data_IF_597365297020
#
_entry.id   IF_597365297020
#
_cell.length_a   1.000
_cell.length_b   1.000
_cell.length_c   1.000
_cell.angle_alpha   90.00
_cell.angle_beta   90.00
_cell.angle_gamma   90.00
#
_symmetry.space_group_name_H-M   'P 1'
#
loop_
_entity.id
_entity.type
_entity.pdbx_description
1 polymer ?
#
# COMPACT_ATOMS: atom_id res chain seq x y z
N UNK A 1 -5.81 28.51 -6.78
CA UNK A 1 -6.06 28.31 -5.23
C UNK A 1 -5.85 29.17 -4.19
N UNK A 2 -6.21 30.73 -3.78
CA UNK A 2 -5.72 31.65 -2.71
C UNK A 2 -5.66 30.96 -1.65
N UNK A 3 -4.76 30.78 -0.71
CA UNK A 3 -4.10 30.46 0.89
C UNK A 3 -5.70 31.19 1.26
N UNK A 4 -5.98 30.34 2.09
CA UNK A 4 -7.03 30.40 3.16
C UNK A 4 -6.44 31.02 4.17
N UNK A 5 -6.63 32.62 3.98
CA UNK A 5 -5.94 33.31 5.18
C UNK A 5 -6.94 32.66 6.75
N UNK A 6 -5.59 32.17 7.49
CA UNK A 6 -5.39 32.04 8.63
C UNK A 6 -6.53 32.91 9.45
N UNK A 7 -7.77 32.72 10.53
CA UNK A 7 -7.96 33.94 11.11
C UNK A 7 -7.61 33.45 12.73
N UNK A 8 -6.61 34.61 12.62
CA UNK A 8 -6.08 33.95 14.21
C UNK A 8 -4.56 34.81 14.10
N UNK A 9 -3.85 34.79 15.29
CA UNK A 9 -2.36 35.19 15.03
C UNK A 9 -1.34 34.08 14.28
N UNK A 10 -0.60 33.88 13.62
CA UNK A 10 0.09 33.12 13.16
C UNK A 10 0.55 31.85 14.02
N UNK A 11 1.07 30.54 13.44
CA UNK A 11 1.52 29.69 15.19
C UNK A 11 2.83 29.88 14.39
N UNK A 12 3.90 29.90 15.72
CA UNK A 12 4.78 30.55 15.78
C UNK A 12 5.84 28.91 16.22
N UNK A 13 6.83 28.48 15.48
CA UNK A 13 7.49 27.76 15.90
C UNK A 13 7.12 26.04 15.20
N UNK A 14 6.61 26.47 13.83
CA UNK A 14 5.81 25.18 13.39
C UNK A 14 6.64 24.68 12.00
N UNK A 15 7.67 23.88 12.04
CA UNK A 15 7.71 23.82 10.65
C UNK A 15 6.95 23.04 9.26
N UNK A 16 7.16 24.33 8.48
CA UNK A 16 6.08 24.41 7.20
C UNK A 16 5.93 22.30 6.86
N UNK A 17 5.17 21.95 5.88
CA UNK A 17 4.38 20.86 5.81
C UNK A 17 5.75 20.61 4.30
N UNK A 18 6.52 19.39 5.27
CA UNK A 18 7.24 18.95 4.48
C UNK A 18 6.92 17.39 3.16
N UNK A 19 6.60 18.48 1.83
CA UNK A 19 5.68 17.31 0.71
C UNK A 19 6.26 18.50 -0.37
N UNK A 20 6.06 17.68 -1.89
CA UNK A 20 6.52 18.12 -3.04
C UNK A 20 7.28 17.74 -3.31
N UNK A 21 8.41 17.41 -2.58
CA UNK A 21 9.89 16.40 -2.86
C UNK A 21 9.63 15.15 -3.70
N UNK A 22 10.80 14.64 -3.81
CA UNK A 22 11.05 13.07 -4.26
C UNK A 22 11.61 12.45 -2.89
N UNK A 23 10.61 11.81 -2.05
CA UNK A 23 11.50 10.96 -1.16
C UNK A 23 12.51 10.38 -1.74
N UNK A 24 12.28 9.32 -2.47
CA UNK A 24 13.53 8.30 -3.30
C UNK A 24 14.91 9.18 -3.25
N UNK A 25 14.69 10.51 -4.21
CA UNK A 25 15.98 11.66 -4.26
C UNK A 25 16.33 12.21 -3.44
N UNK A 26 15.58 12.29 -2.47
CA UNK A 26 16.22 12.93 -1.19
C UNK A 26 17.14 12.26 0.01
N UNK A 27 16.95 10.73 -0.53
CA UNK A 27 17.78 9.75 0.29
C UNK A 27 18.91 9.23 -0.07
N UNK A 28 20.11 9.47 -0.14
CA UNK A 28 21.27 8.91 -0.74
C UNK A 28 21.84 7.77 -0.33
N UNK A 29 21.12 7.30 0.56
CA UNK A 29 21.06 5.63 0.98
C UNK A 29 20.26 4.80 -0.43
N UNK A 30 19.09 5.19 -0.20
CA UNK A 30 18.30 4.51 -1.28
C UNK A 30 18.74 4.18 -2.50
N UNK A 31 19.28 6.06 -3.37
CA UNK A 31 20.28 5.83 -4.67
C UNK A 31 21.11 4.61 -4.69
N UNK A 32 22.37 4.55 -3.44
CA UNK A 32 23.28 3.93 -3.53
C UNK A 32 22.90 2.39 -3.86
N UNK A 33 21.80 1.88 -2.34
CA UNK A 33 21.48 0.41 -2.58
C UNK A 33 20.60 -0.05 -4.08
N UNK A 34 20.00 1.42 -4.50
CA UNK A 34 19.36 0.72 -6.25
C UNK A 34 20.25 1.27 -7.50
N UNK A 35 21.80 1.68 -6.69
CA UNK A 35 22.95 2.02 -8.20
C UNK A 35 22.59 0.95 -9.31
N UNK A 36 22.80 -0.90 -8.54
CA UNK A 36 23.34 -1.37 -9.63
C UNK A 36 21.77 -2.38 -10.07
N UNK A 37 20.80 -1.32 -9.61
CA UNK A 37 19.43 -2.15 -9.68
C UNK A 37 18.98 -1.93 -11.60
N UNK A 38 18.18 -2.67 -12.16
CA UNK A 38 17.62 -2.48 -13.73
C UNK A 38 17.05 -0.93 -13.51
N UNK A 39 17.39 0.14 -14.48
CA UNK A 39 16.67 1.35 -14.83
C UNK A 39 14.91 1.20 -14.23
N UNK A 40 14.29 0.15 -14.75
CA UNK A 40 13.11 -0.13 -14.62
C UNK A 40 12.57 0.04 -13.36
N UNK A 41 13.36 -0.63 -12.17
CA UNK A 41 13.18 -0.70 -10.76
C UNK A 41 13.63 0.46 -9.98
N UNK A 42 14.84 1.52 -10.98
CA UNK A 42 14.98 2.99 -10.44
C UNK A 42 13.29 3.94 -10.81
N UNK A 43 13.20 3.73 -11.80
CA UNK A 43 12.47 5.11 -12.27
C UNK A 43 11.09 4.46 -12.15
N UNK A 44 10.85 3.22 -10.96
CA UNK A 44 9.58 3.07 -10.35
C UNK A 44 9.58 3.45 -9.00
N UNK A 45 10.62 3.26 -8.50
CA UNK A 45 11.40 4.01 -6.85
C UNK A 45 11.43 5.44 -7.20
N UNK A 46 11.32 6.29 -8.33
CA UNK A 46 11.19 7.65 -8.46
C UNK A 46 9.46 8.18 -8.43
N UNK A 47 8.77 6.98 -9.14
CA UNK A 47 7.07 7.33 -9.20
C UNK A 47 6.78 6.89 -7.57
N UNK A 48 7.12 5.87 -6.81
CA UNK A 48 6.60 5.59 -5.53
C UNK A 48 7.30 6.95 -4.60
N UNK A 49 8.35 7.49 -4.83
CA UNK A 49 8.94 8.11 -4.00
C UNK A 49 8.42 9.67 -3.98
N UNK A 50 7.58 10.03 -5.36
CA UNK A 50 6.97 11.45 -5.84
C UNK A 50 5.85 10.96 -4.94
N UNK A 51 5.04 10.05 -4.96
CA UNK A 51 4.04 10.02 -3.87
C UNK A 51 3.81 10.20 -3.08
N UNK A 52 4.66 9.28 -2.33
CA UNK A 52 4.85 9.55 -0.70
C UNK A 52 4.70 10.71 -0.22
N UNK A 53 5.65 11.41 -0.93
CA UNK A 53 6.14 12.86 -0.48
C UNK A 53 5.09 13.97 -1.01
N UNK A 54 3.92 13.68 -1.55
CA UNK A 54 2.97 14.05 -2.42
C UNK A 54 2.24 14.98 -1.02
N UNK A 55 1.78 16.26 -0.95
CA UNK A 55 0.06 16.78 -0.34
C UNK A 55 -1.04 15.92 -0.23
N UNK A 56 -0.99 15.44 -1.12
CA UNK A 56 -2.37 14.79 -1.45
C UNK A 56 -1.97 12.82 -0.81
N UNK A 57 -1.00 12.38 -0.80
CA UNK A 57 -1.07 11.43 -0.23
C UNK A 57 -0.99 11.68 1.52
N UNK A 58 -0.35 12.49 1.78
CA UNK A 58 0.29 12.82 3.47
C UNK A 58 -1.64 13.17 4.06
N UNK A 59 -2.20 13.94 3.06
CA UNK A 59 -3.74 13.92 3.48
C UNK A 59 -4.34 12.89 3.58
N UNK A 60 -4.30 11.72 2.53
CA UNK A 60 -4.64 10.28 2.61
C UNK A 60 -4.46 9.56 3.81
N UNK A 61 -3.16 9.67 4.22
CA UNK A 61 -2.45 9.39 4.93
C UNK A 61 -3.31 9.72 6.16
N UNK A 62 -3.28 10.97 6.77
CA UNK A 62 -3.51 11.68 7.76
C UNK A 62 -5.02 11.23 8.10
N UNK A 63 -6.02 11.19 6.80
CA UNK A 63 -7.36 10.91 7.03
C UNK A 63 -7.36 9.43 6.92
N UNK A 64 -6.89 8.22 6.59
CA UNK A 64 -7.09 7.27 7.14
C UNK A 64 -6.49 6.67 8.44
N UNK A 65 -5.18 7.89 9.28
CA UNK A 65 -5.09 7.55 10.74
C UNK A 65 -6.22 7.88 11.50
N UNK A 66 -7.17 8.68 11.12
CA UNK A 66 -7.96 9.36 11.95
C UNK A 66 -9.62 8.70 11.35
N UNK A 67 -9.72 7.65 10.65
CA UNK A 67 -10.81 7.21 10.07
C UNK A 67 -11.29 5.96 10.99
N UNK A 68 -11.66 5.88 12.15
CA UNK A 68 -11.60 4.23 12.51
C UNK A 68 -12.77 3.71 11.27
N UNK A 69 -12.09 2.08 11.22
CA UNK A 69 -12.89 1.09 10.63
C UNK A 69 -14.47 1.06 11.09
N UNK A 70 -15.50 0.82 10.74
CA UNK A 70 -17.28 0.71 11.06
C UNK A 70 -17.03 -0.45 10.79
N UNK A 71 -17.87 -1.86 11.92
CA UNK A 71 -18.64 -2.76 11.53
C UNK A 71 -20.01 -2.72 10.93
N UNK A 72 -20.60 -2.89 9.92
CA UNK A 72 -21.68 -3.11 9.99
C UNK A 72 -22.61 -4.48 9.55
N UNK A 73 -23.13 -4.74 10.89
CA UNK A 73 -23.72 -5.95 11.26
C UNK A 73 -25.16 -6.23 10.13
N UNK A 74 -25.41 -5.21 10.05
CA UNK A 74 -26.70 -5.94 9.12
C UNK A 74 -27.00 -4.29 8.10
N UNK A 75 -27.65 -4.29 7.02
CA UNK A 75 -28.36 -3.86 6.19
C UNK A 75 -29.39 -2.87 6.62
N UNK A 76 -29.48 -1.89 5.56
CA UNK A 76 -31.48 -0.89 6.05
C UNK A 76 -32.99 -2.18 5.95
N UNK A 77 -32.47 -3.44 5.90
CA UNK A 77 -33.66 -3.72 5.62
C UNK A 77 -33.23 -4.77 6.50
N UNK A 78 -32.58 -4.90 7.63
CA UNK A 78 -32.11 -6.05 8.49
C UNK A 78 -31.72 -7.27 8.22
N UNK A 79 -31.09 -7.19 6.94
CA UNK A 79 -30.59 -8.60 6.64
C UNK A 79 -28.82 -8.30 7.15
N UNK A 80 -28.48 -9.85 7.72
CA UNK A 80 -26.87 -9.68 8.43
C UNK A 80 -26.37 -9.05 7.06
N UNK A 81 -25.16 -8.51 6.92
CA UNK A 81 -24.12 -8.51 5.72
C UNK A 81 -23.09 -8.90 6.50
N UNK A 82 -21.98 -8.13 8.34
CA UNK A 82 -21.15 -8.07 8.60
C UNK A 82 -19.91 -7.58 8.13
N UNK A 83 -20.12 -6.57 7.72
CA UNK A 83 -19.41 -5.66 6.60
C UNK A 83 -18.69 -4.83 7.18
N UNK A 84 -17.07 -4.75 7.33
CA UNK A 84 -16.06 -3.88 7.70
C UNK A 84 -15.82 -2.85 6.82
N UNK A 85 -16.34 -1.48 7.11
CA UNK A 85 -16.53 -0.07 6.55
C UNK A 85 -14.59 0.56 6.84
N UNK A 86 -14.23 0.72 5.19
CA UNK A 86 -13.00 1.59 5.80
C UNK A 86 -13.26 3.39 4.71
N UNK A 87 -12.79 4.01 5.27
CA UNK A 87 -12.53 5.22 4.81
C UNK A 87 -12.42 5.09 3.35
N UNK A 88 -12.08 5.79 2.44
CA UNK A 88 -11.73 6.06 0.83
C UNK A 88 -10.30 6.26 0.78
N UNK A 89 -10.09 6.98 1.92
CA UNK A 89 -8.63 7.66 1.91
C UNK A 89 -7.39 6.31 2.68
N UNK A 90 -8.55 5.18 2.97
CA UNK A 90 -7.61 4.05 3.47
C UNK A 90 -7.39 2.64 2.18
N UNK A 91 -8.51 2.70 1.45
CA UNK A 91 -8.65 2.37 0.08
C UNK A 91 -7.55 2.82 -0.71
N UNK A 92 -7.61 3.99 -1.07
CA UNK A 92 -6.79 4.83 -1.90
C UNK A 92 -5.10 4.36 -1.85
N UNK A 93 -4.64 3.72 -0.40
CA UNK A 93 -3.65 3.68 0.03
C UNK A 93 -3.58 2.51 -0.60
N UNK A 94 -4.33 1.54 0.06
CA UNK A 94 -4.25 0.24 -0.05
C UNK A 94 -4.10 -0.29 -2.02
N UNK A 95 -5.19 0.49 -2.97
CA UNK A 95 -4.93 0.68 -4.31
C UNK A 95 -3.39 0.69 -4.80
N UNK A 96 -3.19 2.02 -4.15
CA UNK A 96 -1.75 2.37 -4.97
C UNK A 96 -0.28 1.34 -4.36
N UNK A 97 -0.74 0.93 -2.97
CA UNK A 97 0.19 -0.15 -2.50
C UNK A 97 0.50 -1.13 -3.10
N UNK A 98 -0.57 -1.87 -3.62
CA UNK A 98 -1.48 -3.07 -4.21
C UNK A 98 -0.52 -2.91 -5.56
N UNK A 99 -1.06 -2.50 -6.38
CA UNK A 99 -0.85 -1.65 -7.61
C UNK A 99 0.90 -1.56 -7.65
N UNK A 100 1.50 -1.18 -6.74
CA UNK A 100 3.40 -1.56 -7.05
C UNK A 100 3.46 -2.90 -6.35
N UNK A 101 3.12 -3.73 -6.05
CA UNK A 101 3.21 -5.16 -5.83
C UNK A 101 3.63 -5.76 -4.39
N UNK A 102 3.60 -4.39 -3.38
CA UNK A 102 4.12 -4.68 -2.14
C UNK A 102 3.74 -6.16 -1.38
N UNK A 103 2.38 -6.41 -1.86
CA UNK A 103 1.92 -7.74 -0.87
C UNK A 103 2.22 -8.95 -1.97
N UNK A 104 3.17 -8.63 -3.38
CA UNK A 104 3.31 -10.35 -3.54
C UNK A 104 4.57 -10.10 -5.13
N UNK A 105 5.14 -9.11 -5.31
CA UNK A 105 6.06 -8.62 -6.01
C UNK A 105 7.11 -9.56 -5.84
N UNK A 106 7.76 -9.89 -4.63
CA UNK A 106 8.45 -10.85 -5.07
C UNK A 106 8.53 -12.86 -5.54
N UNK A 107 6.93 -12.95 -5.79
CA UNK A 107 6.92 -14.30 -6.00
C UNK A 107 5.87 -14.27 -7.40
N UNK A 108 6.13 -12.60 -8.15
CA UNK A 108 5.58 -12.46 -9.41
C UNK A 108 6.57 -13.32 -10.67
N UNK A 109 7.74 -13.00 -10.00
CA UNK A 109 8.73 -14.18 -11.32
C UNK A 109 9.61 -12.60 -12.60
N UNK A 110 9.09 -11.34 -11.84
CA UNK A 110 9.21 -10.97 -13.01
C UNK A 110 10.58 -10.62 -13.35
N UNK A 111 10.99 -10.04 -14.52
CA UNK A 111 12.24 -10.24 -15.45
C UNK A 111 12.92 -9.08 -14.67
N UNK A 112 12.53 -7.97 -15.17
CA UNK A 112 13.00 -6.68 -14.39
C UNK A 112 13.43 -6.85 -13.13
N UNK A 113 12.80 -7.92 -12.14
CA UNK A 113 13.08 -7.52 -10.80
C UNK A 113 13.88 -8.90 -10.66
N UNK A 114 14.55 -9.80 -11.77
CA UNK A 114 15.28 -10.92 -11.55
C UNK A 114 16.26 -10.78 -10.63
N UNK A 115 16.91 -10.93 -9.63
CA UNK A 115 18.24 -10.79 -8.58
C UNK A 115 17.68 -9.53 -8.09
N UNK A 116 16.96 -8.77 -7.95
CA UNK A 116 16.52 -7.80 -6.65
C UNK A 116 14.85 -7.87 -6.10
N UNK A 117 14.33 -8.99 -6.72
CA UNK A 117 12.93 -8.55 -6.17
C UNK A 117 12.84 -8.50 -4.52
N UNK A 118 13.65 -8.97 -4.02
CA UNK A 118 13.60 -8.36 -2.09
C UNK A 118 13.82 -7.64 -2.46
N UNK A 119 14.92 -6.59 -2.76
CA UNK A 119 15.66 -5.75 -2.51
C UNK A 119 14.46 -4.87 -2.87
N UNK A 120 13.94 -4.63 -4.22
CA UNK A 120 13.34 -3.59 -4.56
C UNK A 120 12.26 -3.83 -3.90
N UNK A 121 11.44 -4.54 -3.39
CA UNK A 121 10.10 -4.70 -2.33
C UNK A 121 10.27 -4.16 -1.25
N UNK A 122 11.46 -4.06 -0.42
CA UNK A 122 11.82 -3.34 0.51
C UNK A 122 12.24 -2.12 0.41
N UNK A 123 12.29 -1.61 -0.71
CA UNK A 123 12.82 -0.30 -1.11
C UNK A 123 11.43 0.63 -0.80
N UNK A 124 10.40 -0.06 -1.95
CA UNK A 124 9.36 0.51 -2.21
C UNK A 124 8.56 0.29 -0.60
N UNK A 125 8.51 -0.72 0.53
CA UNK A 125 7.63 -0.91 1.49
C UNK A 125 8.26 0.41 2.52
N UNK A 126 9.80 0.34 2.39
CA UNK A 126 10.51 1.63 3.31
C UNK A 126 9.83 3.34 2.77
N UNK A 127 9.78 3.14 1.77
CA UNK A 127 9.50 4.28 0.87
C UNK A 127 7.85 5.01 1.70
N UNK A 128 6.83 3.81 1.24
CA UNK A 128 5.66 4.11 1.70
C UNK A 128 5.65 3.47 3.27
N UNK A 129 6.18 3.18 4.21
CA UNK A 129 6.30 3.25 5.44
C UNK A 129 6.67 4.35 6.23
N UNK A 130 7.23 5.21 5.46
CA UNK A 130 7.70 6.62 6.11
C UNK A 130 6.01 7.65 5.61
N UNK A 131 5.21 7.21 4.48
CA UNK A 131 3.73 7.83 4.87
C UNK A 131 2.71 7.23 6.10
N UNK A 132 2.60 6.06 5.91
CA UNK A 132 1.56 5.31 6.65
C UNK A 132 1.53 3.60 6.51
N UNK A 133 1.73 3.53 8.17
CA UNK A 133 2.07 2.20 8.32
C UNK A 133 0.93 0.89 8.30
N UNK A 134 -0.78 1.58 8.84
CA UNK A 134 -1.64 0.87 9.00
C UNK A 134 -2.15 0.03 7.96
N UNK A 135 -1.79 0.88 6.45
CA UNK A 135 -2.46 -0.29 5.67
C UNK A 135 -1.18 -1.54 5.24
N UNK A 136 0.24 -1.38 5.49
CA UNK A 136 1.05 -1.71 5.27
C UNK A 136 0.53 -3.46 5.98
N UNK A 137 0.17 -3.43 6.97
CA UNK A 137 0.34 -4.73 7.69
C UNK A 137 -0.69 -5.94 6.59
N UNK A 138 -1.96 -5.57 6.44
CA UNK A 138 -2.78 -6.53 5.69
C UNK A 138 -1.72 -7.39 4.25
N UNK A 139 -0.64 -6.12 3.72
CA UNK A 139 0.41 -6.53 2.93
C UNK A 139 1.66 -7.62 3.01
N UNK A 140 1.84 -7.02 4.38
CA UNK A 140 2.95 -7.89 4.97
C UNK A 140 2.00 -9.08 5.37
N UNK A 141 1.09 -9.53 5.77
CA UNK A 141 0.16 -10.78 6.05
C UNK A 141 0.25 -11.39 4.58
N UNK A 142 -0.13 -10.85 4.26
CA UNK A 142 -0.33 -11.74 2.45
C UNK A 142 0.59 -12.08 2.35
N UNK A 143 1.97 -11.21 1.97
CA UNK A 143 3.28 -11.83 1.13
C UNK A 143 3.57 -12.87 1.91
N UNK A 144 3.92 -12.73 3.18
CA UNK A 144 4.19 -13.94 4.02
C UNK A 144 3.18 -15.15 4.10
N UNK A 145 1.98 -15.10 3.48
CA UNK A 145 0.72 -16.12 3.78
C UNK A 145 1.39 -17.04 2.27
N UNK A 146 2.23 -16.64 1.11
CA UNK A 146 2.34 -16.77 0.01
C UNK A 146 3.47 -17.98 -0.24
N UNK A 147 4.06 -17.76 0.82
CA UNK A 147 5.12 -19.29 1.29
C UNK A 147 4.55 -20.26 1.56
N UNK A 148 3.31 -20.00 2.43
CA UNK A 148 2.41 -20.99 3.06
C UNK A 148 1.34 -21.79 2.24
N UNK A 149 0.61 -21.15 1.24
CA UNK A 149 0.03 -21.21 -0.31
C UNK A 149 0.95 -22.10 -0.72
N UNK A 150 2.12 -21.99 -1.44
CA UNK A 150 2.67 -22.60 -2.27
C UNK A 150 3.65 -24.30 -1.77
N UNK A 151 3.27 -24.39 -0.37
CA UNK A 151 3.36 -25.32 0.08
C UNK A 151 2.55 -26.43 -0.40
N UNK A 152 1.36 -26.26 -0.50
CA UNK A 152 0.37 -27.39 -1.36
C UNK A 152 -0.09 -26.69 -3.40
N UNK A 153 0.51 -27.96 -3.99
CA UNK A 153 -0.13 -27.30 -5.41
C UNK A 153 -1.28 -27.23 -5.60
N UNK A 154 -2.54 -27.80 -4.68
CA UNK A 154 -3.67 -27.45 -5.21
C UNK A 154 -4.06 -26.30 -4.43
N UNK A 155 -3.91 -25.49 -3.42
CA UNK A 155 -4.04 -24.04 -2.67
C UNK A 155 -3.62 -23.52 -3.40
N UNK A 156 -1.99 -23.38 -3.90
CA UNK A 156 -1.40 -22.34 -4.88
C UNK A 156 -2.25 -22.25 -5.97
N UNK A 157 -2.49 -23.55 -6.75
CA UNK A 157 -3.26 -23.36 -8.28
C UNK A 157 -4.07 -22.57 -7.83
N UNK A 158 -5.62 -22.60 -6.66
CA UNK A 158 -6.71 -21.63 -6.54
C UNK A 158 -6.31 -20.35 -6.12
N UNK A 159 -5.34 -20.03 -5.61
CA UNK A 159 -5.21 -19.06 -4.58
C UNK A 159 -4.24 -17.92 -4.98
N UNK A 160 -3.02 -18.53 -6.00
CA UNK A 160 -1.91 -17.56 -5.99
C UNK A 160 -1.88 -16.59 -7.03
N UNK A 161 -2.80 -16.59 -8.21
CA UNK A 161 -3.02 -15.70 -8.83
C UNK A 161 -3.76 -14.38 -8.20
N UNK A 162 -5.02 -14.58 -7.80
CA UNK A 162 -5.49 -13.83 -6.82
C UNK A 162 -4.39 -13.24 -5.97
N UNK A 163 -3.65 -13.45 -5.16
CA UNK A 163 -3.12 -13.48 -3.88
C UNK A 163 -1.64 -12.00 -4.47
N UNK A 164 -1.14 -12.65 -5.56
CA UNK A 164 -0.18 -11.91 -6.15
C UNK A 164 -0.72 -11.22 -7.35
N UNK A 165 -1.68 -10.63 -7.57
CA UNK A 165 -2.24 -9.85 -8.36
C UNK A 165 -2.14 -8.37 -7.87
N UNK A 166 -1.75 -7.46 -8.62
CA UNK A 166 -1.90 -6.01 -8.52
C UNK A 166 -3.03 -5.70 -8.93
N UNK A 167 -4.00 -6.28 -8.27
CA UNK A 167 -5.73 -5.39 -8.45
C UNK A 167 -6.13 -5.64 -7.05
N UNK A 168 -6.32 -4.13 -6.52
CA UNK A 168 -7.09 -4.01 -4.87
C UNK A 168 -8.24 -4.12 -5.52
N UNK A 169 -8.95 -4.62 -5.33
CA UNK A 169 -10.91 -5.37 -5.16
C UNK A 169 -10.97 -4.99 -3.38
N UNK A 170 -11.94 -3.94 -3.70
CA UNK A 170 -12.24 -3.36 -2.42
C UNK A 170 -13.87 -4.00 -1.91
N UNK A 171 -14.27 -4.67 -2.80
CA UNK A 171 -15.85 -4.77 -3.13
C UNK A 171 -15.85 -6.26 -1.94
N UNK A 172 -17.16 -6.20 -1.16
CA UNK A 172 -17.42 -7.34 -0.45
C UNK A 172 -18.37 -9.02 -0.78
N UNK A 173 -17.63 -9.62 -2.31
CA UNK A 173 -17.77 -10.29 -3.14
C UNK A 173 -16.75 -11.24 -2.08
N UNK A 174 -17.87 -12.47 -2.30
CA UNK A 174 -16.35 -13.82 -1.97
C UNK A 174 -15.69 -14.13 -2.50
N UNK A 175 -14.28 -14.07 -2.15
CA UNK A 175 -12.97 -13.97 -2.16
C UNK A 175 -12.51 -14.61 -4.00
N UNK A 176 -13.49 -15.55 -4.33
CA UNK A 176 -12.91 -16.94 -5.55
C UNK A 176 -13.50 -15.57 -6.33
N UNK A 177 -14.48 -14.48 -6.29
CA UNK A 177 -14.56 -13.47 -7.44
C UNK A 177 -13.94 -12.22 -7.35
N UNK A 178 -13.30 -12.13 -6.50
CA UNK A 178 -12.17 -10.84 -6.72
C UNK A 178 -11.36 -10.77 -7.63
N UNK A 179 -10.68 -9.64 -8.41
CA UNK A 179 -9.75 -9.87 -9.05
C UNK A 179 -7.92 -9.58 -8.00
N UNK A 180 -8.25 -9.32 -7.12
CA UNK A 180 -7.19 -9.61 -6.37
C UNK A 180 -7.56 -9.63 -4.27
N UNK A 181 -7.10 -10.23 -3.64
CA UNK A 181 -7.28 -10.42 -2.37
C UNK A 181 -6.29 -10.06 -1.96
N UNK A 182 -6.52 -10.09 -0.15
CA UNK A 182 -5.48 -9.98 0.70
C UNK A 182 -5.40 -11.30 1.83
N UNK A 183 -4.78 -11.96 2.57
CA UNK A 183 -4.89 -12.80 3.49
C UNK A 183 -4.30 -11.82 4.99
N UNK A 184 -5.41 -12.41 6.09
CA UNK A 184 -5.18 -12.05 7.48
C UNK A 184 -4.78 -13.40 7.82
N UNK A 185 -4.11 -13.13 9.25
CA UNK A 185 -3.70 -13.94 10.22
C UNK A 185 -4.41 -14.18 10.93
N UNK A 186 -5.15 -15.53 11.69
CA UNK A 186 -5.62 -15.70 13.12
C UNK A 186 -4.67 -16.72 13.62
N UNK A 187 -4.87 -16.65 15.04
CA UNK A 187 -4.52 -17.62 15.96
C UNK A 187 -5.45 -18.16 16.74
#
# INVERSE_FOLDING_TARGET
MSPIQAFGPQAENQSPPFSGHNAYRADPLLKDIAADMPRALRDDFETVGKFVASAEAQDLARIANRAVPELKTHDGYGNRIDQVDFHPSWHALMRRSVSSGLQGSVWEGRREEKGFAHQARALRFFLTAGLECGHLCPLTMTNASIAAIMASPRIEKAWAPQVVSRRYDSSNRPAMQKSGVTIGMGM
#
